data_IF_880507015429
#
_entry.id   IF_880507015429
#
_cell.length_a   1.000
_cell.length_b   1.000
_cell.length_c   1.000
_cell.angle_alpha   90.00
_cell.angle_beta   90.00
_cell.angle_gamma   90.00
#
_symmetry.space_group_name_H-M   'P 1'
#
loop_
_entity.id
_entity.type
_entity.pdbx_description
1 polymer ?
#
# COMPACT_ATOMS: atom_id res chain seq x y z
N UNK A 1 17.85 34.91 24.34
CA UNK A 1 16.58 34.24 23.86
C UNK A 1 15.28 34.92 22.92
N UNK A 2 15.71 34.69 21.76
CA UNK A 2 14.82 34.88 20.94
C UNK A 2 13.31 33.54 20.76
N UNK A 3 12.70 34.50 20.95
CA UNK A 3 11.12 33.47 21.34
C UNK A 3 11.13 32.86 19.52
N UNK A 4 10.72 32.01 19.67
CA UNK A 4 10.33 31.17 17.82
C UNK A 4 8.71 32.16 18.30
N UNK A 5 8.15 32.64 17.95
CA UNK A 5 6.65 32.95 17.75
C UNK A 5 6.21 31.65 16.77
N UNK A 6 5.10 30.39 16.55
CA UNK A 6 4.64 29.64 16.50
C UNK A 6 3.47 30.25 15.03
N UNK A 7 3.86 30.93 14.21
CA UNK A 7 3.48 31.38 12.98
C UNK A 7 1.93 30.42 12.43
N UNK A 8 0.41 30.38 12.62
CA UNK A 8 -0.12 29.79 12.04
C UNK A 8 -0.01 29.15 10.64
N UNK A 9 -0.38 28.44 10.08
CA UNK A 9 0.07 28.05 8.87
C UNK A 9 -0.64 28.85 7.61
N UNK A 10 -0.27 29.58 6.79
CA UNK A 10 -1.06 30.10 5.57
C UNK A 10 -2.42 29.78 5.39
N UNK A 11 -3.32 29.98 4.87
CA UNK A 11 -4.68 29.61 4.04
C UNK A 11 -4.28 28.13 3.27
N UNK A 12 -3.52 28.53 2.06
CA UNK A 12 -3.02 27.84 1.01
C UNK A 12 -2.30 26.52 1.48
N UNK A 13 -1.40 26.59 2.68
CA UNK A 13 -0.90 25.18 3.35
C UNK A 13 -1.57 24.83 4.05
N UNK A 14 -2.84 25.21 4.99
CA UNK A 14 -3.68 24.63 5.91
C UNK A 14 -4.55 23.64 4.72
N UNK A 15 -5.06 24.49 3.55
CA UNK A 15 -5.58 23.38 2.59
C UNK A 15 -4.99 22.24 1.71
N UNK A 16 -3.58 22.98 1.51
CA UNK A 16 -2.62 21.65 1.08
C UNK A 16 -2.77 20.35 2.43
N UNK A 17 -2.74 20.86 3.51
CA UNK A 17 -2.77 19.73 4.49
C UNK A 17 -3.96 19.08 4.71
N UNK A 18 -4.79 19.74 4.66
CA UNK A 18 -6.21 19.06 4.30
C UNK A 18 -6.39 18.35 3.89
N UNK A 19 -6.16 18.51 2.28
CA UNK A 19 -5.78 17.85 0.87
C UNK A 19 -5.22 16.76 1.10
N UNK A 20 -3.51 16.60 1.54
CA UNK A 20 -2.83 15.45 1.37
C UNK A 20 -3.26 14.45 2.38
N UNK A 21 -4.15 14.65 3.34
CA UNK A 21 -4.63 13.95 4.45
C UNK A 21 -3.68 14.04 5.75
N UNK A 22 -2.71 15.26 5.65
CA UNK A 22 -1.36 15.22 6.05
C UNK A 22 -2.27 15.82 7.44
N UNK A 23 -2.43 15.34 8.64
CA UNK A 23 -3.60 15.67 9.71
C UNK A 23 -4.53 14.64 9.95
N UNK A 24 -4.92 13.76 9.09
CA UNK A 24 -5.82 12.67 9.31
C UNK A 24 -5.58 11.52 10.04
N UNK A 25 -5.89 11.62 11.34
CA UNK A 25 -5.38 10.42 12.18
C UNK A 25 -5.61 9.46 12.25
N UNK A 26 -6.60 9.15 11.54
CA UNK A 26 -6.94 7.96 10.80
C UNK A 26 -6.16 7.34 9.56
N UNK A 27 -5.82 7.63 8.67
CA UNK A 27 -5.11 7.64 7.54
C UNK A 27 -3.67 7.65 8.22
N UNK A 28 -3.22 8.10 9.23
CA UNK A 28 -1.84 8.33 9.73
C UNK A 28 -1.69 7.24 10.71
N UNK A 29 -2.94 6.50 11.16
CA UNK A 29 -3.00 5.18 11.94
C UNK A 29 -2.66 3.81 11.25
N UNK A 30 -3.51 4.08 10.11
CA UNK A 30 -3.82 3.14 8.97
C UNK A 30 -2.06 3.35 8.43
N UNK A 31 -1.58 3.91 7.49
CA UNK A 31 -0.40 3.77 7.64
C UNK A 31 0.96 3.59 8.41
N UNK A 32 0.76 4.03 9.50
CA UNK A 32 1.46 2.93 10.59
C UNK A 32 1.20 1.89 10.97
N UNK A 33 -0.30 1.17 11.01
CA UNK A 33 -0.17 -0.19 11.04
C UNK A 33 0.46 -0.94 9.65
N UNK A 34 0.65 -0.67 8.33
CA UNK A 34 1.22 -1.09 7.43
C UNK A 34 2.86 -0.99 7.72
N UNK A 35 2.74 -0.08 8.06
CA UNK A 35 4.58 0.20 8.69
C UNK A 35 5.43 -0.84 9.20
N UNK A 36 4.40 -1.10 10.46
CA UNK A 36 4.59 -1.86 11.62
C UNK A 36 4.51 -3.35 10.97
N UNK A 37 4.02 -3.78 10.47
CA UNK A 37 4.06 -4.82 9.64
C UNK A 37 4.26 -5.60 8.81
N UNK A 38 4.71 -4.36 7.67
CA UNK A 38 5.97 -4.52 6.64
C UNK A 38 6.90 -4.64 6.82
N UNK A 39 7.75 -3.98 7.43
CA UNK A 39 9.08 -4.10 7.73
C UNK A 39 9.85 -5.50 8.92
N UNK A 40 9.19 -6.20 9.16
CA UNK A 40 9.32 -7.40 9.18
C UNK A 40 9.53 -8.80 7.97
N UNK A 41 8.93 -8.76 6.96
CA UNK A 41 9.12 -8.78 6.00
C UNK A 41 10.07 -8.77 5.17
N UNK A 42 10.47 -7.08 5.10
CA UNK A 42 11.26 -6.36 4.23
C UNK A 42 12.64 -6.81 4.83
N UNK A 43 12.97 -7.05 6.16
CA UNK A 43 14.06 -7.70 6.42
C UNK A 43 14.12 -9.41 6.61
N UNK A 44 13.13 -9.77 6.34
CA UNK A 44 13.09 -11.43 5.83
C UNK A 44 13.30 -11.58 4.02
N UNK A 45 13.28 -10.72 3.15
CA UNK A 45 13.46 -10.26 2.25
C UNK A 45 15.26 -9.74 1.86
N UNK A 46 15.65 -9.60 2.75
CA UNK A 46 17.25 -9.22 2.49
C UNK A 46 17.40 -7.48 2.59
N UNK A 47 16.86 -7.08 2.95
CA UNK A 47 16.57 -5.65 2.90
C UNK A 47 16.96 -4.69 4.51
N UNK A 48 18.04 -4.95 4.60
CA UNK A 48 18.79 -4.82 6.16
C UNK A 48 19.48 -3.33 6.41
N UNK A 49 19.78 -3.34 4.96
CA UNK A 49 20.97 -2.36 5.19
C UNK A 49 21.37 -1.19 3.57
N UNK A 50 21.69 0.04 3.77
CA UNK A 50 21.58 0.55 2.73
C UNK A 50 20.64 2.25 2.91
N UNK A 51 20.44 2.61 1.86
CA UNK A 51 19.31 4.10 1.97
C UNK A 51 17.88 3.18 1.61
N UNK A 52 17.11 4.08 2.57
CA UNK A 52 15.96 4.26 2.00
C UNK A 52 15.38 5.63 1.54
N UNK A 53 14.33 5.92 1.05
CA UNK A 53 13.75 7.34 0.70
C UNK A 53 11.85 7.28 0.88
N UNK A 54 11.24 7.96 1.63
CA UNK A 54 10.35 8.21 1.95
C UNK A 54 9.48 9.05 1.02
N UNK A 55 8.13 9.29 0.61
CA UNK A 55 7.61 10.41 -0.27
C UNK A 55 5.58 10.52 0.03
N UNK A 56 5.42 11.37 0.62
CA UNK A 56 4.21 11.36 0.64
C UNK A 56 4.02 11.86 2.56
N UNK A 57 2.27 11.85 2.86
CA UNK A 57 2.08 12.65 4.12
C UNK A 57 2.88 11.69 5.33
N UNK A 58 1.91 10.56 5.01
CA UNK A 58 2.03 9.50 6.19
C UNK A 58 3.65 8.31 5.94
N UNK A 59 4.45 9.03 4.65
CA UNK A 59 5.59 8.33 4.60
C UNK A 59 6.81 7.92 5.82
N UNK A 60 6.83 8.32 6.74
CA UNK A 60 7.36 8.74 8.10
C UNK A 60 6.67 7.28 8.75
N UNK A 61 5.32 7.45 9.06
CA UNK A 61 4.62 6.21 9.52
C UNK A 61 5.06 4.82 8.67
N UNK A 62 5.07 5.22 7.78
CA UNK A 62 5.07 3.99 7.00
C UNK A 62 6.55 3.02 7.21
N UNK A 63 7.74 4.41 7.45
CA UNK A 63 9.19 3.93 8.23
C UNK A 63 9.27 3.43 9.22
N UNK A 64 7.83 3.28 10.31
CA UNK A 64 8.19 2.76 11.18
C UNK A 64 8.25 4.13 12.14
N UNK A 65 7.69 5.10 11.83
CA UNK A 65 7.80 6.15 13.21
C UNK A 65 6.53 6.01 13.78
N UNK A 66 6.49 6.26 15.13
CA UNK A 66 5.19 5.90 15.80
C UNK A 66 4.50 7.31 15.63
N UNK A 67 2.90 7.64 15.78
CA UNK A 67 2.18 8.20 15.20
C UNK A 67 2.57 10.05 16.55
N UNK A 68 2.61 9.44 17.82
CA UNK A 68 3.39 10.33 19.27
C UNK A 68 4.32 10.88 18.91
N UNK A 69 5.41 10.77 17.93
CA UNK A 69 6.74 11.34 17.35
C UNK A 69 6.56 11.96 16.21
N UNK A 70 5.57 11.98 15.40
CA UNK A 70 5.76 13.24 14.38
C UNK A 70 5.27 14.34 15.37
N UNK A 71 6.96 15.50 14.54
CA UNK A 71 6.92 16.79 14.92
C UNK A 71 5.90 17.79 14.86
N UNK A 72 5.00 17.59 15.64
CA UNK A 72 3.86 19.39 16.07
C UNK A 72 4.67 19.89 15.34
N UNK A 73 4.76 20.53 14.17
CA UNK A 73 4.98 22.38 13.57
C UNK A 73 6.17 21.71 12.30
N UNK A 74 6.45 20.70 12.07
CA UNK A 74 7.32 20.77 10.44
C UNK A 74 6.58 21.24 9.64
N UNK A 75 7.00 22.09 8.63
CA UNK A 75 6.30 23.27 7.56
C UNK A 75 5.81 21.92 6.66
N UNK A 76 5.09 22.67 5.86
CA UNK A 76 3.93 21.04 5.34
C UNK A 76 4.16 21.50 3.94
N UNK A 77 4.91 20.58 3.12
CA UNK A 77 5.18 20.48 1.48
C UNK A 77 5.98 19.41 1.29
N UNK A 78 5.59 18.37 0.66
CA UNK A 78 5.80 16.63 0.55
C UNK A 78 6.74 16.38 1.37
N UNK A 79 6.15 15.37 2.27
CA UNK A 79 7.50 14.79 2.85
C UNK A 79 7.91 14.05 2.35
N UNK A 80 9.02 14.27 1.84
CA UNK A 80 10.27 13.14 1.32
C UNK A 80 10.76 13.28 2.36
N UNK A 81 11.82 12.16 2.71
CA UNK A 81 12.99 11.89 3.55
C UNK A 81 13.90 11.30 2.63
N UNK A 82 14.95 11.19 3.40
CA UNK A 82 15.99 9.87 3.20
C UNK A 82 16.68 9.21 4.41
N UNK A 83 16.82 7.94 4.71
CA UNK A 83 17.47 7.52 5.43
C UNK A 83 18.22 6.37 5.52
N UNK A 84 18.85 5.71 6.67
CA UNK A 84 19.63 4.31 6.24
C UNK A 84 18.49 3.48 6.71
N UNK A 85 18.14 2.19 6.28
CA UNK A 85 17.74 1.40 6.73
C UNK A 85 18.00 0.29 7.55
N UNK A 86 17.39 0.71 9.15
CA UNK A 86 17.53 0.09 10.33
C UNK A 86 18.20 -1.57 10.47
N UNK A 87 19.12 -1.93 10.76
CA UNK A 87 19.68 -3.13 11.37
C UNK A 87 19.09 -4.02 11.77
N UNK A 88 18.22 -3.45 12.83
CA UNK A 88 17.59 -4.05 14.20
C UNK A 88 16.09 -3.55 14.12
N UNK A 89 16.00 -4.59 14.54
CA UNK A 89 13.79 -4.56 14.88
C UNK A 89 13.76 -2.93 15.81
N UNK A 90 12.53 -2.08 15.61
CA UNK A 90 12.61 -1.16 16.29
C UNK A 90 12.68 0.07 15.28
N UNK A 91 11.74 0.51 14.53
CA UNK A 91 12.03 1.72 13.47
C UNK A 91 11.61 2.52 14.01
N UNK A 92 10.69 2.78 15.00
CA UNK A 92 10.12 3.65 15.94
C UNK A 92 11.35 4.84 16.43
N UNK A 93 12.61 4.51 16.13
CA UNK A 93 14.23 5.39 16.55
C UNK A 93 14.72 5.92 15.04
N UNK A 94 14.15 5.53 13.88
CA UNK A 94 14.34 5.62 12.96
C UNK A 94 15.35 7.42 12.30
N UNK A 95 16.22 7.70 11.94
CA UNK A 95 16.14 9.27 12.23
C UNK A 95 16.13 9.62 10.67
N UNK A 96 15.34 10.25 10.26
CA UNK A 96 14.56 10.37 8.86
C UNK A 96 15.20 11.93 8.76
N UNK A 97 15.92 12.29 7.37
CA UNK A 97 16.81 13.53 6.74
C UNK A 97 15.51 14.03 5.93
N UNK A 98 14.79 14.69 6.22
CA UNK A 98 14.06 16.04 5.49
C UNK A 98 14.34 16.59 4.39
N UNK A 99 13.18 16.37 3.14
CA UNK A 99 14.03 16.90 1.88
C UNK A 99 13.17 18.12 2.27
N UNK A 100 13.34 19.50 1.57
CA UNK A 100 13.13 20.65 0.78
C UNK A 100 12.17 20.62 -0.70
N UNK A 101 12.44 19.38 -1.28
CA UNK A 101 11.77 18.75 -2.36
C UNK A 101 11.24 17.53 -2.30
N UNK A 102 10.30 16.97 -3.35
CA UNK A 102 9.72 15.78 -3.42
C UNK A 102 10.92 14.54 -4.19
N UNK A 103 10.98 13.32 -3.76
CA UNK A 103 12.20 12.57 -4.14
C UNK A 103 12.07 12.63 -5.72
N UNK A 104 10.96 12.76 -6.63
CA UNK A 104 11.48 12.29 -7.83
C UNK A 104 11.98 13.31 -8.81
N UNK A 105 12.19 14.76 -7.91
CA UNK A 105 12.98 15.80 -8.46
C UNK A 105 14.01 16.11 -8.52
N UNK A 106 14.78 15.07 -7.35
CA UNK A 106 16.20 15.14 -6.82
C UNK A 106 17.05 13.53 -7.64
N UNK A 107 17.75 14.12 -8.94
CA UNK A 107 18.25 13.56 -9.49
C UNK A 107 19.07 12.27 -8.64
N UNK A 108 20.27 12.59 -7.91
CA UNK A 108 20.96 12.23 -7.27
C UNK A 108 20.44 10.82 -6.43
N UNK A 109 18.88 11.03 -6.35
CA UNK A 109 18.27 9.65 -5.22
C UNK A 109 17.38 8.86 -6.48
N UNK A 110 17.74 8.79 -8.15
CA UNK A 110 17.35 7.82 -9.09
C UNK A 110 18.35 6.69 -8.99
N UNK A 111 17.43 5.79 -8.55
CA UNK A 111 18.50 4.26 -8.58
C UNK A 111 19.04 3.95 -7.27
N UNK A 112 19.01 5.00 -6.44
CA UNK A 112 20.19 4.74 -4.92
C UNK A 112 19.65 4.26 -4.01
N UNK A 113 17.94 3.74 -3.81
CA UNK A 113 17.14 3.62 -3.08
C UNK A 113 17.11 2.32 -2.53
N UNK A 114 17.45 1.13 -1.90
CA UNK A 114 17.21 0.26 -1.20
C UNK A 114 16.10 -0.26 -1.24
N UNK A 115 15.22 0.32 -0.21
CA UNK A 115 13.69 1.05 -0.21
C UNK A 115 13.02 2.52 -0.30
N UNK A 116 12.38 1.79 -1.02
CA UNK A 116 10.76 3.20 -1.72
C UNK A 116 9.81 3.35 -1.22
N UNK A 117 8.96 4.51 0.11
CA UNK A 117 7.62 4.08 0.95
C UNK A 117 7.38 5.74 0.03
N UNK A 118 5.87 4.91 -0.11
CA UNK A 118 4.89 6.09 -0.76
C UNK A 118 4.08 5.71 -0.03
N UNK A 119 3.31 7.15 0.29
CA UNK A 119 1.73 7.27 1.01
C UNK A 119 0.87 7.51 -0.45
N UNK A 120 -0.08 7.46 -0.42
CA UNK A 120 -1.21 7.81 -1.07
C UNK A 120 -1.20 9.21 -1.51
N UNK A 121 -0.83 9.17 -2.83
CA UNK A 121 -1.28 10.84 -2.69
C UNK A 121 -1.69 11.55 -3.74
N UNK A 122 -1.90 12.81 -2.58
CA UNK A 122 -3.22 13.70 -2.63
C UNK A 122 -4.14 12.94 -3.68
N UNK A 123 -4.39 13.75 -4.97
CA UNK A 123 -5.02 13.57 -6.13
C UNK A 123 -6.13 12.00 -5.62
N UNK A 124 -4.97 11.18 -4.92
CA UNK A 124 -5.97 9.89 -5.22
C UNK A 124 -6.87 9.70 -3.72
N UNK A 125 -6.72 10.45 -2.39
CA UNK A 125 -7.32 10.94 -1.31
C UNK A 125 -8.73 11.60 -1.51
N UNK A 126 -8.73 12.56 -2.86
CA UNK A 126 -9.72 13.47 -3.17
C UNK A 126 -10.73 12.63 -4.35
N UNK A 127 -10.97 11.73 -3.99
CA UNK A 127 -11.15 10.68 -5.56
C UNK A 127 -13.11 11.52 -5.46
N UNK A 128 -13.58 11.85 -6.57
CA UNK A 128 -14.59 12.03 -7.24
C UNK A 128 -15.04 10.95 -9.04
N UNK A 129 -16.66 11.13 -8.55
CA UNK A 129 -17.19 9.74 -9.90
C UNK A 129 -16.48 10.43 -10.78
N UNK A 130 -16.14 9.60 -11.34
CA UNK A 130 -16.07 10.20 -13.20
C UNK A 130 -14.21 10.28 -13.58
N UNK A 131 -13.61 10.55 -12.40
CA UNK A 131 -12.45 10.44 -12.80
C UNK A 131 -11.21 9.40 -12.67
N UNK A 132 -11.55 8.07 -13.00
CA UNK A 132 -11.32 7.04 -12.92
C UNK A 132 -9.99 6.20 -13.28
N UNK A 133 -10.06 7.22 -14.92
CA UNK A 133 -9.02 6.97 -15.61
C UNK A 133 -7.49 7.97 -15.15
N UNK A 134 -7.85 8.97 -14.95
CA UNK A 134 -7.12 10.31 -14.81
C UNK A 134 -6.33 9.58 -12.97
N UNK A 135 -7.23 9.00 -12.29
CA UNK A 135 -6.98 8.84 -11.28
C UNK A 135 -5.94 7.29 -11.27
N UNK A 136 -6.18 6.37 -12.43
CA UNK A 136 -5.48 5.28 -12.31
C UNK A 136 -4.22 5.65 -13.05
N UNK A 137 -3.86 6.74 -14.29
CA UNK A 137 -2.78 7.11 -15.24
C UNK A 137 -1.74 7.54 -13.82
N UNK A 138 -2.23 8.95 -12.95
CA UNK A 138 -1.66 9.03 -11.95
C UNK A 138 -0.82 8.39 -11.30
N UNK A 139 -1.41 6.82 -10.49
CA UNK A 139 -1.10 6.23 -9.48
C UNK A 139 -0.21 5.36 -10.34
N UNK A 140 -0.49 5.16 -11.46
CA UNK A 140 0.63 4.35 -12.40
C UNK A 140 2.09 5.13 -12.53
N UNK A 141 1.65 6.49 -12.65
CA UNK A 141 2.88 7.18 -12.36
C UNK A 141 3.90 7.12 -11.02
N UNK A 142 2.79 7.57 -10.20
CA UNK A 142 3.08 7.44 -9.08
C UNK A 142 4.18 6.28 -8.38
N UNK A 143 3.40 4.95 -9.10
CA UNK A 143 4.74 3.19 -8.59
C UNK A 143 5.26 3.15 -9.38
N UNK A 144 5.53 4.03 -10.57
CA UNK A 144 6.99 4.21 -11.37
C UNK A 144 7.86 4.68 -10.70
N UNK A 145 7.58 6.19 -10.39
CA UNK A 145 8.10 6.93 -9.42
C UNK A 145 9.29 5.88 -8.54
N UNK A 146 8.54 5.27 -7.66
CA UNK A 146 9.23 4.59 -6.63
C UNK A 146 9.94 3.70 -7.40
N UNK A 147 9.61 2.98 -8.16
CA UNK A 147 10.34 1.85 -9.21
C UNK A 147 12.11 2.86 -9.80
N UNK A 148 11.63 3.76 -10.08
CA UNK A 148 12.55 4.64 -10.61
C UNK A 148 13.56 5.38 -9.53
N UNK A 149 13.08 5.89 -8.45
CA UNK A 149 14.32 5.79 -7.32
C UNK A 149 14.95 4.77 -6.95
N UNK A 150 13.96 3.15 -6.86
CA UNK A 150 14.31 2.10 -6.21
C UNK A 150 15.99 1.60 -7.01
N UNK A 151 17.33 1.15 -6.74
CA UNK A 151 17.67 0.52 -7.04
C UNK A 151 17.62 -1.03 -7.49
N UNK A 152 18.44 -1.29 -8.68
CA UNK A 152 17.65 -2.64 -9.37
C UNK A 152 18.45 -3.75 -8.25
N UNK A 153 16.52 -4.39 -8.35
CA UNK A 153 16.58 -5.31 -6.87
C UNK A 153 16.43 -4.67 -5.47
N UNK A 154 16.55 -3.25 -5.60
CA UNK A 154 15.25 -2.64 -4.61
C UNK A 154 13.61 -3.08 -4.36
N UNK A 155 13.20 -2.14 -3.73
CA UNK A 155 12.02 -2.34 -3.51
C UNK A 155 11.50 -0.80 -3.18
N UNK A 156 10.02 -0.71 -3.93
CA UNK A 156 9.51 0.20 -3.93
C UNK A 156 7.90 -0.08 -3.25
N UNK A 157 7.20 0.04 -1.82
CA UNK A 157 6.16 -0.06 -1.19
C UNK A 157 5.25 1.14 -1.28
N UNK A 158 4.35 0.95 -2.05
CA UNK A 158 3.47 2.08 -2.62
C UNK A 158 1.56 2.08 -2.06
N UNK A 159 1.41 3.02 -0.93
CA UNK A 159 -0.43 3.12 -0.97
C UNK A 159 -0.56 3.72 -2.29
N UNK A 160 -1.84 3.07 -2.84
CA UNK A 160 -2.60 3.70 -4.14
C UNK A 160 -4.17 3.22 -3.92
N UNK A 161 -4.76 4.31 -4.44
CA UNK A 161 -5.84 4.01 -4.54
C UNK A 161 -6.39 2.71 -5.44
N UNK A 162 -7.85 1.75 -5.15
CA UNK A 162 -7.28 0.63 -6.11
C UNK A 162 -8.14 0.83 -7.06
N UNK A 163 -8.67 1.91 -7.89
CA UNK A 163 -8.75 1.91 -9.40
C UNK A 163 -7.21 1.55 -10.00
N UNK A 164 -6.03 1.98 -9.26
CA UNK A 164 -4.87 1.75 -10.00
C UNK A 164 -4.68 0.13 -10.92
N UNK A 165 -5.25 -0.56 -9.67
CA UNK A 165 -4.85 -1.33 -10.25
C UNK A 165 -6.17 -2.50 -10.85
N UNK A 166 -6.97 -1.84 -10.70
CA UNK A 166 -8.50 -2.60 -11.09
C UNK A 166 -9.07 -1.87 -12.57
N UNK A 167 -7.97 -0.66 -12.95
CA UNK A 167 -8.43 0.20 -14.18
C UNK A 167 -8.62 -0.65 -15.44
N UNK A 168 -10.20 -0.84 -16.15
CA UNK A 168 -9.78 -1.58 -17.07
C UNK A 168 -9.24 -0.86 -18.34
N UNK A 169 -7.87 0.42 -18.39
CA UNK A 169 -6.98 0.63 -18.88
C UNK A 169 -5.25 0.04 -18.53
N UNK A 170 -5.28 -0.99 -19.17
CA UNK A 170 -3.82 -2.12 -18.68
C UNK A 170 -2.54 -1.07 -18.99
N UNK A 171 -2.18 0.05 -19.60
CA UNK A 171 -1.39 1.06 -20.47
C UNK A 171 -0.26 1.23 -19.20
N UNK A 172 -0.79 1.66 -18.35
CA UNK A 172 -0.23 1.87 -16.92
C UNK A 172 0.65 0.35 -16.60
N UNK A 173 0.00 -0.32 -15.88
CA UNK A 173 0.40 -1.78 -15.30
C UNK A 173 1.33 -2.30 -16.19
N UNK A 174 1.03 -2.21 -17.77
CA UNK A 174 1.80 -2.85 -18.53
C UNK A 174 3.38 -2.18 -18.74
N UNK A 175 2.98 -0.78 -18.34
CA UNK A 175 4.44 0.11 -18.50
C UNK A 175 5.46 -0.88 -16.87
N UNK A 176 4.50 -0.76 -16.27
CA UNK A 176 5.35 -0.58 -14.47
C UNK A 176 5.94 -2.05 -15.14
N UNK A 177 4.72 -3.14 -15.40
CA UNK A 177 5.68 -4.58 -15.63
C UNK A 177 6.75 -4.83 -16.43
N UNK A 178 7.61 -3.67 -17.14
CA UNK A 178 8.42 -3.84 -17.82
C UNK A 178 9.49 -3.80 -17.23
N UNK A 179 9.29 -3.24 -15.97
CA UNK A 179 10.79 -2.26 -15.66
C UNK A 179 10.84 -3.33 -13.74
N UNK A 180 9.95 -3.59 -13.56
CA UNK A 180 9.36 -3.59 -11.71
C UNK A 180 8.74 -5.28 -11.99
N UNK A 181 9.14 -6.15 -11.22
CA UNK A 181 8.13 -7.88 -10.77
C UNK A 181 7.41 -7.04 -9.25
N UNK A 182 6.07 -7.50 -9.40
CA UNK A 182 4.92 -7.89 -8.35
C UNK A 182 5.46 -8.92 -7.48
N UNK A 183 6.14 -7.93 -6.33
CA UNK A 183 5.99 -9.06 -5.18
C UNK A 183 5.08 -9.53 -4.28
N UNK A 184 3.90 -8.56 -4.45
CA UNK A 184 2.60 -8.81 -4.03
C UNK A 184 2.05 -7.40 -4.11
N UNK A 185 0.80 -7.62 -3.31
CA UNK A 185 -0.11 -6.25 -2.69
C UNK A 185 -0.97 -6.83 -2.07
N UNK A 186 -1.52 -5.94 -0.92
CA UNK A 186 -2.82 -5.99 -0.13
C UNK A 186 -3.66 -4.93 0.11
N UNK A 187 -5.41 -5.05 -0.66
CA UNK A 187 -6.09 -4.28 -0.48
C UNK A 187 -6.73 -4.31 0.74
N UNK A 188 -6.71 -3.15 1.57
CA UNK A 188 -7.22 -2.45 3.01
C UNK A 188 -8.66 -2.39 2.84
N UNK A 189 -9.18 -2.59 3.54
CA UNK A 189 -10.71 -2.12 4.01
C UNK A 189 -10.99 -0.64 4.30
N UNK A 190 -11.88 0.05 3.71
CA UNK A 190 -11.63 1.42 4.61
C UNK A 190 -12.76 1.33 5.96
N UNK A 191 -12.02 2.40 6.70
CA UNK A 191 -12.90 3.14 7.50
C UNK A 191 -14.32 2.96 7.52
N UNK A 192 -15.25 2.61 8.60
CA UNK A 192 -16.60 3.09 8.76
C UNK A 192 -16.36 4.69 9.57
N UNK A 193 -17.03 5.44 9.21
CA UNK A 193 -17.33 6.64 9.55
C UNK A 193 -18.81 7.56 9.22
N UNK A 194 -18.68 8.35 10.16
CA UNK A 194 -20.17 8.89 9.93
C UNK A 194 -20.18 9.59 8.95
N UNK A 195 -19.51 10.12 7.78
CA UNK A 195 -19.91 10.51 6.96
C UNK A 195 -19.37 9.87 5.05
N UNK A 196 -19.88 8.48 5.70
CA UNK A 196 -19.78 7.39 4.53
C UNK A 196 -18.04 6.99 5.00
N UNK A 197 -18.33 5.63 4.12
CA UNK A 197 -16.79 5.08 4.46
C UNK A 197 -15.34 5.80 3.94
N UNK A 198 -14.43 5.35 4.87
CA UNK A 198 -12.81 6.08 4.52
C UNK A 198 -12.64 5.64 2.96
N UNK A 199 -11.70 5.80 2.25
CA UNK A 199 -11.13 5.63 1.25
C UNK A 199 -10.35 4.64 1.13
N UNK A 200 -10.71 3.40 0.22
CA UNK A 200 -9.79 2.25 0.52
C UNK A 200 -8.52 2.40 0.05
N UNK A 201 -7.58 1.40 0.10
CA UNK A 201 -6.09 1.35 -0.43
C UNK A 201 -5.54 -0.11 -0.65
N UNK A 202 -4.41 0.38 -1.71
CA UNK A 202 -4.12 -1.12 -1.86
C UNK A 202 -2.50 -0.69 -1.67
N UNK A 203 -2.02 -1.70 -0.90
CA UNK A 203 -0.49 -1.91 -0.24
C UNK A 203 0.23 -2.42 -1.25
N UNK A 204 0.69 -1.87 -2.22
CA UNK A 204 1.44 -2.67 -3.80
C UNK A 204 3.44 -2.53 -3.29
N UNK A 205 3.65 -3.71 -3.29
CA UNK A 205 5.03 -3.86 -3.25
C UNK A 205 5.64 -4.55 -4.76
N UNK A 206 6.18 -3.92 -5.22
CA UNK A 206 6.94 -4.08 -6.39
C UNK A 206 8.89 -3.80 -6.28
N UNK A 207 9.27 -4.47 -6.81
CA UNK A 207 10.80 -4.91 -6.92
C UNK A 207 11.68 -4.26 -8.42
N UNK A 208 12.30 -3.48 -8.13
CA UNK A 208 12.43 -3.36 -9.84
C UNK A 208 14.00 -4.13 -9.84
N UNK A 209 13.45 -4.55 -11.54
CA UNK A 209 14.09 -5.66 -12.18
C UNK A 209 15.72 -5.78 -12.42
N UNK A 210 16.39 -6.23 -12.30
CA UNK A 210 17.62 -6.17 -12.39
C UNK A 210 17.81 -6.24 -14.05
N UNK A 211 18.70 -5.66 -14.77
CA UNK A 211 18.61 -5.69 -16.30
C UNK A 211 19.23 -6.83 -16.88
N UNK A 212 18.53 -7.38 -17.70
CA UNK A 212 18.28 -8.70 -18.49
C UNK A 212 18.07 -9.68 -17.90
N UNK A 213 17.26 -9.69 -16.64
CA UNK A 213 16.91 -10.72 -15.96
C UNK A 213 15.11 -11.15 -16.22
N UNK A 214 14.18 -12.03 -16.72
CA UNK A 214 12.91 -12.29 -17.05
C UNK A 214 12.35 -12.61 -15.36
N UNK A 215 10.97 -11.89 -15.75
CA UNK A 215 9.81 -11.06 -14.80
C UNK A 215 9.83 -12.75 -13.90
N UNK A 216 9.73 -12.68 -12.78
CA UNK A 216 9.55 -13.82 -11.44
C UNK A 216 8.13 -13.49 -11.13
N UNK A 217 7.71 -12.39 -10.94
CA UNK A 217 6.98 -11.47 -10.23
C UNK A 217 5.34 -12.32 -10.43
N UNK A 218 4.10 -11.68 -9.83
CA UNK A 218 3.19 -12.17 -9.87
C UNK A 218 2.30 -11.15 -11.20
N UNK A 219 1.72 -11.79 -11.90
CA UNK A 219 1.01 -10.90 -12.78
C UNK A 219 0.09 -10.15 -12.31
N UNK A 220 -0.25 -8.84 -12.84
CA UNK A 220 -0.93 -7.89 -12.17
C UNK A 220 -1.41 -6.87 -13.84
N UNK A 221 -0.88 -7.48 -14.68
CA UNK A 221 -1.70 -6.26 -15.77
C UNK A 221 -2.49 -6.39 -16.08
N UNK A 222 -3.62 -7.91 -16.08
CA UNK A 222 -4.86 -7.73 -16.94
C UNK A 222 -5.91 -7.74 -15.69
N UNK A 223 -6.96 -8.29 -15.96
CA UNK A 223 -8.20 -8.27 -15.00
C UNK A 223 -8.74 -9.45 -15.08
N UNK A 224 -9.75 -9.72 -13.70
CA UNK A 224 -10.04 -10.82 -14.33
C UNK A 224 -11.66 -10.94 -13.35
N UNK A 225 -12.78 -11.41 -13.81
CA UNK A 225 -14.55 -11.68 -13.20
C UNK A 225 -14.23 -12.76 -11.97
N UNK A 226 -14.85 -12.14 -11.36
CA UNK A 226 -15.03 -13.04 -9.88
C UNK A 226 -16.41 -13.44 -9.83
N UNK A 227 -16.84 -14.33 -9.81
CA UNK A 227 -18.51 -14.64 -8.95
C UNK A 227 -18.56 -14.44 -7.66
N UNK A 228 -19.49 -13.69 -7.19
CA UNK A 228 -20.02 -12.45 -6.39
C UNK A 228 -21.31 -13.26 -5.82
N UNK A 229 -21.60 -14.23 -5.62
CA UNK A 229 -23.62 -14.63 -6.13
C UNK A 229 -24.01 -14.69 -6.85
N UNK A 230 -25.10 -14.11 -7.35
CA UNK A 230 -25.40 -14.28 -8.78
C UNK A 230 -25.20 -12.51 -9.47
N UNK A 231 -24.31 -11.86 -8.89
CA UNK A 231 -23.16 -11.09 -9.67
C UNK A 231 -21.92 -11.71 -9.85
N UNK A 232 -21.56 -10.85 -11.28
CA UNK A 232 -19.85 -10.98 -11.50
C UNK A 232 -19.12 -9.74 -10.69
N UNK A 233 -17.96 -9.19 -10.84
CA UNK A 233 -17.34 -8.21 -10.82
C UNK A 233 -15.75 -8.44 -11.08
N UNK A 234 -15.49 -7.25 -11.70
CA UNK A 234 -14.13 -7.26 -12.16
C UNK A 234 -12.50 -6.68 -11.15
N UNK A 235 -12.02 -7.68 -10.96
CA UNK A 235 -10.64 -7.10 -9.85
C UNK A 235 -9.50 -7.78 -11.21
N UNK A 236 -8.50 -6.62 -10.07
CA UNK A 236 -7.02 -7.21 -10.75
C UNK A 236 -6.96 -8.85 -10.75
N UNK A 237 -6.19 -9.52 -11.52
CA UNK A 237 -5.97 -10.75 -11.95
C UNK A 237 -4.83 -10.89 -10.63
N UNK A 238 -4.10 -10.33 -9.92
CA UNK A 238 -3.15 -10.46 -8.77
C UNK A 238 -4.32 -10.75 -7.20
N UNK A 239 -5.25 -10.37 -7.33
CA UNK A 239 -6.07 -10.31 -6.21
C UNK A 239 -7.43 -11.61 -6.53
N UNK A 240 -7.87 -11.89 -8.26
CA UNK A 240 -8.69 -12.86 -8.54
C UNK A 240 -7.79 -14.52 -8.10
N UNK A 241 -6.23 -14.30 -8.26
CA UNK A 241 -5.83 -15.38 -8.00
C UNK A 241 -5.04 -15.14 -6.26
N UNK A 242 -5.70 -14.26 -5.59
CA UNK A 242 -4.99 -13.68 -4.05
C UNK A 242 -5.99 -13.40 -3.18
N UNK A 243 -7.23 -13.83 -3.08
CA UNK A 243 -8.43 -13.56 -2.20
C UNK A 243 -8.09 -13.47 -1.25
N UNK A 244 -6.72 -14.22 -0.29
CA UNK A 244 -6.63 -13.56 0.74
C UNK A 244 -5.74 -12.47 0.82
N UNK A 245 -5.39 -11.56 -0.24
CA UNK A 245 -4.78 -10.32 0.34
C UNK A 245 -6.03 -9.50 0.15
N UNK A 246 -7.49 -10.02 -0.06
CA UNK A 246 -8.21 -8.94 -0.07
C UNK A 246 -8.91 -8.38 1.58
N UNK A 247 -8.34 -7.55 2.04
CA UNK A 247 -8.51 -7.68 3.75
C UNK A 247 -9.94 -7.13 4.08
N UNK A 248 -10.97 -7.34 3.33
CA UNK A 248 -12.13 -7.23 3.69
C UNK A 248 -13.33 -8.03 2.60
N UNK A 249 -14.80 -8.19 3.48
CA UNK A 249 -15.24 -8.86 1.83
C UNK A 249 -15.51 -7.88 1.08
N UNK A 250 -15.84 -8.37 -0.04
CA UNK A 250 -16.11 -8.18 -1.44
C UNK A 250 -17.39 -7.80 -1.92
N UNK A 251 -18.20 -6.49 -2.02
CA UNK A 251 -19.60 -7.15 -2.49
C UNK A 251 -20.38 -6.32 -3.95
N UNK A 252 -20.52 -7.11 -4.98
CA UNK A 252 -20.72 -6.25 -6.37
C UNK A 252 -21.49 -4.52 -6.09
N UNK A 253 -20.79 -3.97 -6.54
CA UNK A 253 -20.73 -2.70 -6.52
C UNK A 253 -21.40 -2.09 -7.53
N UNK A 254 -21.59 -0.74 -8.35
CA UNK A 254 -22.31 -0.01 -9.40
C UNK A 254 -21.18 -0.99 -10.38
N UNK A 255 -22.32 -1.21 -11.52
CA UNK A 255 -21.87 -1.71 -13.03
C UNK A 255 -20.97 -3.47 -12.30
N UNK A 256 -19.41 -3.13 -12.65
CA UNK A 256 -19.03 -4.46 -12.64
C UNK A 256 -17.99 -4.46 -11.29
N UNK A 257 -17.96 -3.54 -10.59
CA UNK A 257 -16.91 -2.40 -9.80
C UNK A 257 -17.17 -3.65 -8.29
N UNK A 258 -16.00 -4.08 -7.92
CA UNK A 258 -15.89 -4.42 -6.43
C UNK A 258 -16.39 -3.54 -5.44
N UNK A 259 -17.06 -3.45 -4.39
CA UNK A 259 -17.18 -2.77 -3.19
C UNK A 259 -17.06 -3.39 -2.05
N UNK A 260 -16.00 -3.00 -1.20
CA UNK A 260 -15.01 -3.25 -0.17
C UNK A 260 -16.14 -3.07 1.31
N UNK A 261 -16.56 -4.15 2.30
CA UNK A 261 -16.79 -3.80 3.37
C UNK A 261 -16.10 -3.17 4.44
N UNK A 262 -16.41 -1.78 5.10
CA UNK A 262 -15.85 -0.92 5.98
C UNK A 262 -15.40 -1.78 7.28
N UNK A 263 -14.41 -1.94 7.99
CA UNK A 263 -13.74 -2.64 8.81
C UNK A 263 -13.53 -1.90 10.31
N UNK A 264 -14.34 -1.80 11.35
CA UNK A 264 -14.21 -1.46 12.68
C UNK A 264 -12.97 -1.56 13.47
N UNK A 265 -13.06 -2.74 13.41
CA UNK A 265 -11.96 -3.73 14.28
C UNK A 265 -10.67 -3.65 13.16
N UNK A 266 -9.70 -2.60 13.75
CA UNK A 266 -8.32 -2.18 13.46
C UNK A 266 -7.12 -3.27 13.97
N UNK A 267 -8.05 -3.96 15.26
CA UNK A 267 -6.58 -4.43 15.52
C UNK A 267 -6.81 -5.70 14.74
N UNK A 268 -7.77 -6.44 14.82
CA UNK A 268 -7.83 -7.69 14.31
C UNK A 268 -7.27 -7.52 12.51
N UNK A 269 -7.62 -6.08 12.30
CA UNK A 269 -6.95 -6.11 10.78
C UNK A 269 -5.65 -5.90 10.49
N UNK A 270 -4.97 -5.59 11.60
CA UNK A 270 -3.25 -6.02 11.96
C UNK A 270 -3.05 -7.20 12.17
N UNK A 271 -3.72 -8.46 12.26
CA UNK A 271 -3.55 -9.51 13.02
C UNK A 271 -3.54 -10.17 11.14
N UNK A 272 -4.44 -9.88 10.56
CA UNK A 272 -4.55 -10.38 9.06
C UNK A 272 -3.49 -9.33 8.51
N UNK A 273 -3.16 -8.58 8.39
CA UNK A 273 -2.41 -7.66 7.58
C UNK A 273 -0.96 -8.50 7.99
N UNK A 274 -0.55 -8.77 9.12
CA UNK A 274 1.00 -9.43 9.25
C UNK A 274 0.90 -11.03 9.19
N UNK A 275 -0.26 -11.97 8.74
CA UNK A 275 -0.49 -13.19 8.29
C UNK A 275 -0.08 -12.98 6.28
N UNK A 276 -0.62 -11.98 6.01
CA UNK A 276 -0.88 -11.90 4.37
C UNK A 276 0.54 -10.92 3.78
N UNK A 277 1.40 -10.03 4.84
CA UNK A 277 2.76 -10.10 4.68
C UNK A 277 3.38 -11.45 4.58
N UNK A 278 3.61 -12.07 5.78
CA UNK A 278 4.11 -13.09 6.19
C UNK A 278 3.83 -14.69 4.75
N UNK A 279 2.90 -14.54 4.57
CA UNK A 279 2.60 -14.93 2.83
C UNK A 279 3.41 -14.71 1.57
N UNK A 280 3.34 -13.14 1.34
CA UNK A 280 3.85 -12.10 0.67
C UNK A 280 5.45 -12.57 0.47
N UNK A 281 5.78 -12.73 1.53
CA UNK A 281 7.22 -12.75 1.71
C UNK A 281 7.70 -14.63 1.53
N UNK A 282 7.04 -14.98 2.56
CA UNK A 282 7.43 -16.41 1.27
C UNK A 282 7.06 -16.84 0.24
N UNK A 283 6.12 -16.20 -0.49
CA UNK A 283 6.37 -16.65 -2.01
C UNK A 283 7.30 -16.02 -2.78
N UNK A 284 7.51 -14.26 -2.14
CA UNK A 284 8.31 -13.77 -2.58
C UNK A 284 9.94 -14.57 -2.53
N UNK A 285 10.39 -15.10 -1.11
CA UNK A 285 10.96 -16.46 -1.49
C UNK A 285 11.66 -16.97 -2.47
N UNK A 286 11.08 -17.92 -2.58
CA UNK A 286 10.53 -18.51 -3.33
C UNK A 286 10.60 -18.63 -4.78
N UNK A 287 10.34 -17.52 -5.44
CA UNK A 287 10.41 -16.49 -6.23
C UNK A 287 11.95 -16.12 -6.52
N UNK A 288 12.71 -15.69 -6.20
CA UNK A 288 14.06 -14.74 -5.64
C UNK A 288 13.42 -13.60 -5.69
N UNK A 289 12.63 -13.06 -5.54
CA UNK A 289 12.12 -11.80 -5.41
C UNK A 289 12.75 -11.23 -4.25
N UNK A 290 13.72 -11.02 -3.86
CA UNK A 290 14.56 -10.86 -2.93
C UNK A 290 15.38 -9.33 -2.76
N UNK A 291 16.05 -8.82 -1.95
CA UNK A 291 17.47 -8.05 -1.88
C UNK A 291 18.73 -8.37 -2.60
N UNK A 292 19.22 -7.72 -3.19
CA UNK A 292 20.43 -8.21 -3.99
C UNK A 292 21.62 -8.59 -3.21
N UNK A 293 22.38 -9.97 -3.01
CA UNK A 293 22.87 -10.55 -2.70
C UNK A 293 22.14 -11.43 -1.66
N UNK A 294 20.95 -11.41 -1.32
CA UNK A 294 20.39 -12.12 -0.15
C UNK A 294 20.72 -13.71 -0.61
N UNK A 295 21.13 -14.59 0.51
CA UNK A 295 21.21 -16.08 0.81
C UNK A 295 19.79 -16.29 1.11
N UNK A 296 19.18 -17.15 0.62
CA UNK A 296 17.69 -18.03 1.09
C UNK A 296 18.53 -18.68 2.24
N UNK A 297 18.30 -19.08 3.47
CA UNK A 297 18.66 -20.17 4.36
C UNK A 297 17.99 -21.29 3.84
N UNK A 298 18.70 -22.38 4.00
CA UNK A 298 18.46 -24.23 3.38
C UNK A 298 16.48 -24.10 4.27
N UNK A 299 15.62 -24.00 3.40
CA UNK A 299 14.27 -24.44 3.64
C UNK A 299 14.19 -26.08 4.14
N UNK A 300 13.26 -26.30 4.90
CA UNK A 300 12.76 -27.77 4.67
C UNK A 300 11.62 -27.23 4.00
N UNK A 301 11.31 -28.79 2.94
CA UNK A 301 10.30 -28.93 2.63
C UNK A 301 8.87 -28.90 3.04
N UNK A 302 7.93 -28.35 2.88
CA UNK A 302 6.84 -27.70 3.70
C UNK A 302 5.71 -28.02 2.07
N UNK A 303 4.31 -28.91 2.29
CA UNK A 303 3.61 -28.60 0.93
C UNK A 303 3.10 -27.55 1.47
N UNK A 304 2.21 -26.90 -0.21
CA UNK A 304 1.63 -25.86 -0.42
C UNK A 304 0.29 -26.11 -0.05
N UNK A 305 -0.43 -24.99 0.48
CA UNK A 305 -1.88 -24.86 0.78
C UNK A 305 -2.40 -24.05 -0.11
N UNK A 306 -3.63 -24.61 -0.42
CA UNK A 306 -4.55 -24.10 -1.47
C UNK A 306 -5.40 -22.92 -0.95
N UNK A 307 -5.17 -21.95 -2.29
CA UNK A 307 -5.72 -20.62 -1.66
C UNK A 307 -7.03 -20.73 -1.21
N UNK A 308 -7.65 -19.98 -0.07
CA UNK A 308 -8.66 -19.86 -0.04
C UNK A 308 -10.05 -18.89 -0.63
N UNK A 309 -11.16 -19.52 -1.11
CA UNK A 309 -11.93 -19.81 -1.91
C UNK A 309 -12.44 -18.06 -1.35
N UNK A 310 -13.33 -16.82 -2.14
CA UNK A 310 -13.71 -15.41 -2.00
C UNK A 310 -14.99 -15.80 -0.80
N UNK A 311 -14.98 -15.43 0.26
CA UNK A 311 -15.53 -15.37 0.99
C UNK A 311 -16.70 -14.83 1.01
N UNK A 312 -18.00 -15.53 0.69
CA UNK A 312 -19.28 -15.02 -0.08
C UNK A 312 -20.45 -16.16 1.76
N UNK A 313 -20.04 -14.71 2.65
CA UNK A 313 -21.38 -15.16 3.82
C UNK A 313 -22.42 -15.00 3.10
N UNK A 314 -23.57 -16.00 2.39
CA UNK A 314 -25.30 -15.72 2.61
C UNK A 314 -25.48 -15.18 3.44
N UNK A 315 -26.05 -14.19 2.91
CA UNK A 315 -27.02 -13.44 3.66
C UNK A 315 -27.80 -14.39 4.56
N UNK A 316 -27.75 -14.40 6.17
CA UNK A 316 -28.91 -14.90 6.94
C UNK A 316 -30.56 -14.22 6.67
N UNK A 317 -31.21 -15.29 5.04
CA UNK A 317 -32.72 -15.15 5.54
C UNK A 317 -33.07 -15.17 6.52
N UNK A 318 -33.58 -13.93 7.24
CA UNK A 318 -34.64 -14.18 8.72
C UNK A 318 -35.61 -15.48 7.91
N UNK A 319 -35.51 -16.35 8.72
CA UNK A 319 -36.31 -17.55 8.72
C UNK A 319 -37.93 -17.18 8.74
N UNK A 320 -38.57 -18.02 8.17
CA UNK A 320 -40.19 -17.82 8.27
C UNK A 320 -40.28 -17.75 9.51
N UNK A 321 -41.01 -16.86 10.30
CA UNK A 321 -42.43 -17.32 11.46
C UNK A 321 -41.88 -16.71 12.92
N UNK A 322 -42.45 -15.85 13.57
CA UNK A 322 -43.57 -15.79 13.88
C UNK A 322 -44.54 -14.49 13.72
N UNK A 323 -46.15 -14.76 13.82
CA UNK A 323 -47.02 -14.40 13.85
C UNK A 323 -46.68 -14.01 15.79
N UNK A 324 -47.30 -12.93 15.53
CA UNK A 324 -47.94 -12.05 17.30
C UNK A 324 -48.49 -11.30 16.95
N UNK A 325 -50.31 -11.79 17.12
CA UNK A 325 -51.26 -10.90 17.39
C UNK A 325 -51.05 -9.73 18.56
N UNK A 326 -51.98 -8.77 18.11
CA UNK A 326 -52.44 -7.63 18.95
C UNK A 326 -51.54 -6.57 19.01
#
# INVERSE_FOLDING_TARGET
MKTTTNTAPTPAVAELRRATGAGDPDALADAWQVGRHLWPVLRALGYESGYMGGRGANSDALAGRAPHLQRAGTTTGYLAFVAMIPDAPGHDRVRLHHLGADLPRLPEYRGQLGVVLQDIPFRQSSYKPGQERALAEYGAKFLTEGVILSTRGGISVSLVHPQVLDSPDPSGRKKLARQADLVGALRLPPRPSPNGPGTPFDVVLLRRRPTGVRSTGHPFTDLSMIQLGERSVTINEYFANHPEHVLSRVLPGPGSSPLLVPVADRTRLGERMEEAFKRIGGAATQRGLTAPGFLRPPTPDHPRSPAAPWSIDRVERPGPGNDLHL
#
